data_IF_256232863819
#
_entry.id   IF_256232863819
#
_cell.length_a   1.000
_cell.length_b   1.000
_cell.length_c   1.000
_cell.angle_alpha   90.00
_cell.angle_beta   90.00
_cell.angle_gamma   90.00
#
_symmetry.space_group_name_H-M   'P 1'
#
loop_
_entity.id
_entity.type
_entity.pdbx_description
1 polymer ?
#
# COMPACT_ATOMS: atom_id res chain seq x y z
N UNK A 1 -3.68 -3.29 -17.16
CA UNK A 1 -4.44 -3.12 -15.93
C UNK A 1 -5.69 -3.33 -15.62
N UNK A 2 -5.61 -4.00 -14.41
CA UNK A 2 -7.07 -5.00 -13.46
C UNK A 2 -7.75 -3.75 -13.11
N UNK A 3 -8.80 -3.65 -13.65
CA UNK A 3 -10.08 -2.95 -13.06
C UNK A 3 -10.14 -2.19 -11.53
N UNK A 4 -9.66 -2.87 -10.83
CA UNK A 4 -9.08 -2.31 -9.73
C UNK A 4 -8.30 -1.14 -9.61
N UNK A 5 -6.99 -1.92 -10.03
CA UNK A 5 -5.52 -0.85 -10.90
C UNK A 5 -6.02 0.51 -11.19
N UNK A 6 -6.92 0.39 -12.26
CA UNK A 6 -7.35 1.30 -13.11
C UNK A 6 -8.66 2.64 -11.87
N UNK A 7 -9.46 1.88 -11.82
CA UNK A 7 -10.16 2.46 -10.79
C UNK A 7 -9.50 2.96 -9.52
N UNK A 8 -8.50 2.60 -8.93
CA UNK A 8 -7.67 3.43 -7.98
C UNK A 8 -6.30 3.95 -8.72
N UNK A 9 -5.64 3.86 -9.72
CA UNK A 9 -5.38 5.23 -10.12
C UNK A 9 -6.02 6.31 -10.76
N UNK A 10 -7.43 6.23 -11.17
CA UNK A 10 -8.81 7.42 -11.75
C UNK A 10 -8.64 8.01 -10.07
N UNK A 11 -8.52 7.28 -9.11
CA UNK A 11 -8.90 8.16 -7.87
C UNK A 11 -7.46 8.76 -7.43
N UNK A 12 -6.61 8.36 -7.46
CA UNK A 12 -5.15 8.77 -7.13
C UNK A 12 -4.90 10.31 -8.08
N UNK A 13 -5.02 9.87 -9.12
CA UNK A 13 -5.45 11.29 -10.31
C UNK A 13 -6.53 12.34 -10.02
N UNK A 14 -7.76 12.06 -9.66
CA UNK A 14 -8.72 12.79 -9.95
C UNK A 14 -8.27 13.80 -8.23
N UNK A 15 -7.37 13.12 -7.24
CA UNK A 15 -7.23 13.55 -5.94
C UNK A 15 -6.18 14.53 -5.65
N UNK A 16 -5.60 14.80 -6.82
CA UNK A 16 -4.35 15.62 -7.04
C UNK A 16 -3.00 14.37 -5.96
N UNK A 17 -2.79 13.36 -5.85
CA UNK A 17 -2.01 12.61 -5.46
C UNK A 17 -0.94 12.26 -6.23
N UNK A 18 -0.99 12.28 -7.10
CA UNK A 18 0.54 12.23 -7.89
C UNK A 18 0.62 13.31 -8.89
N UNK A 19 1.51 13.94 -8.27
CA UNK A 19 2.17 14.93 -8.78
C UNK A 19 3.16 14.79 -9.95
N UNK A 20 3.42 15.28 -11.12
CA UNK A 20 4.37 14.44 -12.20
C UNK A 20 4.97 15.45 -12.27
N UNK A 21 6.52 15.89 -12.01
CA UNK A 21 7.63 16.80 -12.20
C UNK A 21 7.86 16.98 -13.43
N UNK A 22 7.85 15.69 -14.10
CA UNK A 22 8.47 15.27 -15.39
C UNK A 22 8.08 14.01 -16.07
N UNK A 23 8.22 13.25 -17.00
CA UNK A 23 7.85 11.79 -17.30
C UNK A 23 8.68 11.11 -16.91
N UNK A 24 9.53 11.22 -16.26
CA UNK A 24 10.28 10.23 -15.09
C UNK A 24 10.27 10.24 -13.90
N UNK A 25 9.63 11.18 -13.18
CA UNK A 25 9.38 11.67 -11.70
C UNK A 25 7.79 11.46 -11.73
N UNK A 26 8.01 10.66 -10.35
CA UNK A 26 6.26 11.16 -9.99
C UNK A 26 6.49 11.10 -8.43
N UNK A 27 5.83 12.20 -7.93
CA UNK A 27 5.45 12.35 -6.54
C UNK A 27 4.13 12.03 -6.31
N UNK A 28 3.94 11.15 -5.08
CA UNK A 28 2.73 10.66 -4.40
C UNK A 28 2.95 11.14 -3.14
N UNK A 29 1.52 11.72 -2.68
CA UNK A 29 1.38 12.17 -1.26
C UNK A 29 -0.27 11.76 -0.67
N UNK A 30 0.75 10.64 -0.09
CA UNK A 30 -0.61 9.72 0.59
C UNK A 30 -1.08 10.67 1.88
N UNK A 31 -0.46 11.56 2.30
CA UNK A 31 -0.44 12.07 3.77
C UNK A 31 -2.04 13.15 3.85
N UNK A 32 -2.03 13.45 2.44
CA UNK A 32 -3.56 14.74 2.13
C UNK A 32 -4.55 13.82 2.22
N UNK A 33 -4.63 12.19 1.95
CA UNK A 33 -5.78 11.24 1.33
C UNK A 33 -6.79 11.33 3.09
N UNK A 34 -5.65 11.09 4.16
CA UNK A 34 -6.19 10.91 5.54
C UNK A 34 -7.42 11.40 6.04
N UNK A 35 -7.87 12.66 5.02
CA UNK A 35 -9.08 13.48 5.64
C UNK A 35 -10.47 13.03 5.42
N UNK A 36 -11.01 11.83 4.56
CA UNK A 36 -11.83 11.40 4.71
C UNK A 36 -11.84 9.43 5.02
N UNK A 37 -13.15 9.09 5.27
CA UNK A 37 -13.38 7.51 5.48
C UNK A 37 -13.74 7.29 4.00
N UNK A 38 -13.85 7.96 3.18
CA UNK A 38 -14.01 7.09 1.30
C UNK A 38 -12.95 7.16 1.14
N UNK A 39 -11.85 7.77 0.98
CA UNK A 39 -10.45 7.81 0.68
C UNK A 39 -9.76 6.55 1.52
N UNK A 40 -9.35 6.50 2.55
CA UNK A 40 -9.32 5.21 3.55
C UNK A 40 -10.09 4.10 2.53
N UNK A 41 -11.12 4.03 2.80
CA UNK A 41 -11.76 2.61 2.10
C UNK A 41 -10.85 2.52 0.63
N UNK A 42 -11.08 3.49 -0.05
CA UNK A 42 -10.44 3.39 -1.86
C UNK A 42 -8.77 2.94 -1.43
N UNK A 43 -7.78 3.31 -0.80
CA UNK A 43 -6.63 2.78 -0.26
C UNK A 43 -6.98 1.44 0.11
N UNK A 44 -7.49 1.12 1.15
CA UNK A 44 -7.23 -0.13 1.29
C UNK A 44 -8.14 -1.27 0.82
N UNK A 45 -9.37 -0.94 -0.03
CA UNK A 45 -9.34 -1.59 -1.20
C UNK A 45 -8.67 -2.27 -2.57
N UNK A 46 -8.05 -1.44 -2.32
CA UNK A 46 -6.54 -1.59 -3.82
C UNK A 46 -5.09 -2.42 -2.88
N UNK A 47 -4.99 -2.22 -1.49
CA UNK A 47 -4.03 -3.22 -1.07
C UNK A 47 -4.89 -4.42 -0.47
N UNK A 48 -6.09 -4.94 -0.28
CA UNK A 48 -6.64 -6.01 -0.08
C UNK A 48 -7.17 -7.26 -1.56
N UNK A 49 -7.55 -6.02 -2.79
CA UNK A 49 -7.18 -6.80 -3.55
C UNK A 49 -6.14 -7.36 -4.34
N UNK A 50 -4.83 -6.31 -4.39
CA UNK A 50 -3.38 -6.67 -4.69
C UNK A 50 -3.03 -7.85 -3.90
N UNK A 51 -3.21 -7.97 -2.31
CA UNK A 51 -2.94 -9.12 -1.53
C UNK A 51 -3.62 -9.83 -1.43
N UNK A 52 -4.65 -10.22 -1.91
CA UNK A 52 -5.90 -11.33 -1.74
C UNK A 52 -5.47 -11.58 -3.16
N UNK A 53 -5.33 -11.53 -4.21
CA UNK A 53 -4.50 -12.24 -5.33
C UNK A 53 -3.31 -12.97 -5.81
N UNK A 54 -2.50 -11.98 -5.31
CA UNK A 54 -1.12 -12.57 -4.67
C UNK A 54 -0.80 -13.53 -3.65
N UNK A 55 -1.36 -13.44 -2.55
CA UNK A 55 -1.05 -13.75 -1.22
C UNK A 55 -2.38 -15.59 -0.87
N UNK A 56 -3.94 -14.99 -1.79
CA UNK A 56 -4.61 -15.93 -1.85
C UNK A 56 -5.31 -15.40 0.34
N UNK A 57 -5.67 -16.76 0.79
CA UNK A 57 -6.14 -16.08 2.33
C UNK A 57 -5.13 -16.84 3.13
N UNK A 58 -3.62 -17.56 2.87
CA UNK A 58 -2.63 -18.02 3.23
C UNK A 58 -1.37 -17.03 4.28
N UNK A 59 -2.36 -15.85 5.02
CA UNK A 59 -2.01 -15.09 6.07
C UNK A 59 -2.52 -15.10 7.22
N UNK A 60 -2.28 -14.18 8.37
CA UNK A 60 -3.12 -13.88 9.41
C UNK A 60 -2.64 -12.71 9.96
N UNK A 61 -1.58 -11.86 9.44
CA UNK A 61 -1.31 -10.55 9.90
C UNK A 61 -1.06 -9.60 8.57
N UNK A 62 -1.38 -8.63 9.10
CA UNK A 62 -0.90 -7.69 7.98
C UNK A 62 -0.24 -6.34 8.86
N UNK A 63 1.44 -6.24 8.14
CA UNK A 63 2.12 -5.10 8.66
C UNK A 63 2.49 -4.02 7.71
N UNK A 64 1.99 -2.76 8.66
CA UNK A 64 1.65 -1.43 7.85
C UNK A 64 3.09 -0.81 8.22
N UNK A 65 3.93 -0.29 7.41
CA UNK A 65 5.05 0.13 7.84
C UNK A 65 4.73 1.67 7.07
N UNK A 66 4.91 2.85 7.62
CA UNK A 66 3.91 4.05 7.48
C UNK A 66 5.32 5.01 7.35
N UNK A 67 5.10 6.41 7.23
CA UNK A 67 5.71 7.65 7.01
C UNK A 67 4.90 8.88 7.78
N UNK A 68 3.41 8.19 7.34
CA UNK A 68 2.18 9.26 7.44
C UNK A 68 1.15 8.67 8.53
N UNK A 69 0.26 9.11 9.09
CA UNK A 69 -0.68 9.47 9.97
C UNK A 69 -1.40 8.24 9.84
N UNK A 70 -1.63 8.07 8.46
CA UNK A 70 -2.64 6.82 8.02
C UNK A 70 -2.34 5.84 8.51
N UNK A 71 -3.20 4.99 8.75
CA UNK A 71 -3.94 3.53 9.13
C UNK A 71 -3.64 3.13 8.24
N UNK A 72 -2.50 2.62 7.53
CA UNK A 72 -2.54 1.81 5.56
C UNK A 72 -3.38 0.15 5.95
N UNK A 73 -2.32 -0.43 7.35
CA UNK A 73 -2.95 -2.15 7.27
C UNK A 73 -4.31 -2.13 8.46
N UNK A 74 -4.83 -1.52 9.24
CA UNK A 74 -6.29 -0.92 9.26
C UNK A 74 -7.07 -1.24 8.58
N UNK A 75 -7.03 -0.14 7.53
CA UNK A 75 -8.13 0.36 6.34
C UNK A 75 -7.75 -1.41 5.66
N UNK A 76 -6.28 -2.00 5.40
CA UNK A 76 -6.36 -3.01 4.41
C UNK A 76 -6.66 -4.18 5.37
N UNK A 77 -7.01 -4.52 6.54
CA UNK A 77 -7.48 -5.60 7.44
C UNK A 77 -8.62 -5.26 7.30
N UNK A 78 -9.20 -4.21 7.41
CA UNK A 78 -11.07 -3.78 7.10
C UNK A 78 -12.04 -4.46 6.22
N UNK A 79 -10.78 -4.00 4.81
CA UNK A 79 -11.09 -4.63 3.70
C UNK A 79 -11.00 -5.97 3.02
N UNK A 80 -10.12 -6.70 3.83
CA UNK A 80 -10.01 -7.91 3.60
C UNK A 80 -10.97 -8.76 3.98
N UNK A 81 -11.54 -8.58 5.30
CA UNK A 81 -12.85 -9.11 5.69
C UNK A 81 -14.13 -8.34 5.07
N UNK A 82 -13.71 -7.28 4.76
CA UNK A 82 -15.16 -6.85 4.12
C UNK A 82 -15.79 -7.45 2.46
N UNK A 83 -14.83 -7.91 1.88
CA UNK A 83 -14.29 -8.28 0.41
C UNK A 83 -14.44 -9.39 0.40
N UNK A 84 -13.57 -10.34 1.17
CA UNK A 84 -13.57 -11.74 0.97
C UNK A 84 -13.21 -12.26 2.12
N UNK A 85 -13.98 -12.28 3.45
CA UNK A 85 -14.08 -12.80 4.49
C UNK A 85 -13.54 -13.31 5.37
N UNK A 86 -11.87 -12.57 4.93
CA UNK A 86 -10.72 -13.07 5.69
C UNK A 86 -9.87 -11.60 6.72
N UNK A 87 -10.65 -12.22 8.22
CA UNK A 87 -10.42 -11.49 9.10
C UNK A 87 -9.21 -11.42 9.59
N UNK A 88 -8.11 -10.62 9.61
CA UNK A 88 -6.73 -10.60 9.51
C UNK A 88 -6.78 -9.82 11.03
N UNK A 89 -5.45 -10.24 11.44
CA UNK A 89 -4.78 -9.28 12.67
C UNK A 89 -3.98 -7.97 11.94
N UNK A 90 -3.77 -6.80 12.32
CA UNK A 90 -2.50 -5.81 12.27
C UNK A 90 -2.26 -4.99 13.04
N UNK A 91 -1.16 -4.53 12.44
CA UNK A 91 0.30 -3.93 13.15
C UNK A 91 1.05 -2.57 12.38
N UNK A 92 1.15 -1.92 12.72
CA UNK A 92 1.43 -0.56 12.14
C UNK A 92 3.21 -0.16 12.65
N UNK A 93 3.80 0.19 11.95
CA UNK A 93 4.93 0.72 12.30
C UNK A 93 5.43 2.05 11.12
N UNK A 94 5.88 2.52 12.54
CA UNK A 94 5.78 4.10 11.99
C UNK A 94 7.28 4.21 11.64
N UNK A 95 7.89 4.19 10.23
CA UNK A 95 9.35 4.06 9.86
C UNK A 95 10.52 4.88 10.86
N UNK A 96 9.78 6.43 10.88
CA UNK A 96 11.18 7.45 11.50
C UNK A 96 11.17 7.41 13.04
N UNK A 97 9.81 6.88 14.09
CA UNK A 97 9.57 7.04 15.60
C UNK A 97 10.11 5.94 16.17
N UNK A 98 9.57 4.92 15.21
CA UNK A 98 10.05 3.51 15.40
C UNK A 98 8.25 3.14 16.40
N UNK A 99 7.91 3.92 16.48
CA UNK A 99 6.33 3.46 17.26
C UNK A 99 5.84 2.45 16.92
N UNK A 100 5.41 1.80 17.32
CA UNK A 100 4.40 0.26 16.88
C UNK A 100 2.91 0.39 17.67
N UNK A 101 1.63 0.53 16.88
CA UNK A 101 0.43 0.54 17.41
C UNK A 101 -0.23 -0.59 17.10
N UNK A 102 -1.25 -1.33 17.47
CA UNK A 102 -2.14 -2.52 17.08
C UNK A 102 -1.73 -3.86 17.66
N UNK A 103 -1.92 -5.03 17.26
CA UNK A 103 -1.38 -6.05 18.05
C UNK A 103 -0.13 -6.93 17.66
N UNK A 104 0.72 -7.10 18.60
CA UNK A 104 1.89 -7.20 18.14
C UNK A 104 2.11 -8.70 17.55
N UNK A 105 3.07 -9.34 16.72
CA UNK A 105 2.71 -9.99 15.92
C UNK A 105 3.37 -11.80 16.84
N UNK A 106 2.83 -12.50 16.93
CA UNK A 106 2.96 -13.64 17.34
C UNK A 106 4.10 -14.47 16.92
N UNK A 107 4.55 -15.65 17.74
CA UNK A 107 5.32 -16.74 16.94
C UNK A 107 4.42 -17.32 15.83
N UNK A 108 5.37 -17.93 14.82
CA UNK A 108 4.50 -18.57 13.63
C UNK A 108 3.21 -17.68 12.81
N UNK A 109 3.29 -16.17 13.18
CA UNK A 109 2.25 -15.73 12.47
C UNK A 109 3.25 -15.56 10.78
N UNK A 110 2.19 -15.74 9.97
CA UNK A 110 2.03 -15.41 8.30
C UNK A 110 2.09 -14.13 7.92
N UNK A 111 2.92 -13.11 7.92
CA UNK A 111 2.41 -11.54 7.86
C UNK A 111 2.29 -11.25 6.22
N UNK A 112 1.83 -10.37 5.62
CA UNK A 112 1.45 -9.36 4.35
C UNK A 112 2.28 -8.29 5.02
N UNK A 113 3.12 -7.47 4.47
CA UNK A 113 3.96 -6.38 4.97
C UNK A 113 2.60 -5.01 3.71
N UNK A 114 2.36 -3.85 4.02
CA UNK A 114 1.98 -2.95 3.24
C UNK A 114 2.69 -1.66 3.67
N UNK A 115 3.34 -0.98 2.53
CA UNK A 115 3.84 -0.22 2.83
C UNK A 115 3.30 1.24 2.51
N UNK A 116 3.94 2.37 2.82
CA UNK A 116 3.53 3.61 2.01
C UNK A 116 4.84 3.69 0.78
N UNK A 117 4.61 4.70 0.11
CA UNK A 117 5.29 4.42 -1.16
C UNK A 117 6.62 5.69 -0.97
N UNK A 118 6.56 6.02 0.15
CA UNK A 118 7.80 6.73 0.21
C UNK A 118 8.80 5.98 1.27
N UNK A 119 8.07 5.01 1.71
CA UNK A 119 9.29 3.94 2.62
C UNK A 119 10.09 3.24 1.66
N UNK A 120 11.52 3.45 2.20
CA UNK A 120 12.36 2.58 1.21
C UNK A 120 12.43 1.30 1.63
N UNK A 121 12.95 0.19 0.95
CA UNK A 121 13.43 -1.01 1.05
C UNK A 121 14.01 -1.17 2.51
N UNK A 122 15.22 -0.22 2.57
CA UNK A 122 15.67 -0.30 3.64
C UNK A 122 15.05 0.09 5.23
N UNK A 123 14.55 0.90 5.33
CA UNK A 123 13.24 1.10 6.39
C UNK A 123 12.03 -0.38 6.29
N UNK A 124 11.87 -0.49 5.67
CA UNK A 124 11.35 -1.73 5.97
C UNK A 124 11.43 -3.00 6.60
N UNK A 125 13.27 -3.19 5.97
CA UNK A 125 13.94 -4.29 6.40
C UNK A 125 14.08 -4.04 8.13
N UNK A 126 14.35 -2.72 8.60
CA UNK A 126 14.66 -2.23 9.89
C UNK A 126 13.36 -2.34 10.76
N UNK A 127 12.12 -1.88 9.57
CA UNK A 127 11.09 -2.21 10.87
C UNK A 127 11.09 -3.81 11.14
N UNK A 128 10.89 -4.96 9.96
CA UNK A 128 10.74 -6.08 10.32
C UNK A 128 11.90 -6.74 11.32
N UNK A 129 12.90 -6.01 11.40
CA UNK A 129 13.55 -6.84 12.50
C UNK A 129 13.52 -6.28 13.97
N UNK A 130 13.01 -5.26 13.83
CA UNK A 130 12.78 -4.68 15.11
C UNK A 130 11.44 -5.54 15.61
N UNK A 131 10.22 -5.74 14.49
CA UNK A 131 9.77 -6.46 15.30
C UNK A 131 10.13 -8.03 15.19
N UNK A 132 10.73 -8.41 15.46
CA UNK A 132 11.14 -9.69 15.29
C UNK A 132 11.91 -10.42 16.25
N UNK A 133 12.20 -9.19 16.94
CA UNK A 133 13.44 -9.02 18.02
C UNK A 133 12.56 -9.49 19.47
N UNK A 134 11.00 -9.53 19.62
CA UNK A 134 10.18 -9.72 19.94
C UNK A 134 9.39 -11.28 19.68
N UNK A 135 9.35 -11.18 18.38
CA UNK A 135 8.92 -12.84 18.17
C UNK A 135 9.16 -12.78 16.31
N UNK A 136 9.14 -14.47 16.29
CA UNK A 136 9.87 -14.90 15.16
C UNK A 136 8.68 -15.11 14.20
N UNK A 137 8.48 -14.66 13.41
CA UNK A 137 7.56 -14.40 12.39
C UNK A 137 8.07 -14.59 11.00
N UNK A 138 7.00 -14.91 10.07
CA UNK A 138 6.97 -15.06 8.26
C UNK A 138 6.43 -13.94 7.85
N UNK A 139 7.29 -13.75 6.84
CA UNK A 139 6.67 -12.36 6.36
C UNK A 139 6.48 -13.47 4.80
N UNK A 140 5.60 -12.80 3.76
CA UNK A 140 5.44 -13.59 2.52
C UNK A 140 5.54 -12.46 1.17
N UNK A 141 5.46 -11.20 1.93
CA UNK A 141 5.97 -10.24 0.60
C UNK A 141 5.67 -9.45 1.32
N UNK A 142 6.04 -7.99 0.78
CA UNK A 142 5.22 -6.80 0.51
C UNK A 142 5.05 -6.22 -0.45
N UNK A 143 3.46 -5.28 -0.18
CA UNK A 143 2.97 -4.58 -1.22
C UNK A 143 3.34 -2.93 -1.13
N UNK A 144 3.16 -2.23 -1.94
CA UNK A 144 3.39 -0.77 -1.86
C UNK A 144 2.16 -0.02 -3.03
N UNK A 145 1.56 1.27 -3.04
CA UNK A 145 0.87 1.76 -4.17
C UNK A 145 1.70 1.86 -5.29
N UNK A 146 3.13 2.15 -5.00
CA UNK A 146 4.24 2.81 -6.57
C UNK A 146 5.41 2.46 -5.40
N UNK A 147 5.63 1.91 -7.04
CA UNK A 147 7.55 1.90 -6.33
C UNK A 147 8.08 2.89 -7.17
N UNK A 148 8.62 4.24 -5.83
CA UNK A 148 9.05 5.07 -6.41
C UNK A 148 10.26 5.08 -7.01
N UNK A 149 11.27 4.11 -6.29
CA UNK A 149 12.41 3.42 -6.31
C UNK A 149 12.57 2.56 -6.89
N UNK A 150 13.69 1.59 -7.36
CA UNK A 150 13.99 0.21 -7.22
C UNK A 150 13.61 -0.52 -6.14
N UNK A 151 12.63 -1.28 -6.57
CA UNK A 151 12.23 -2.20 -5.03
C UNK A 151 11.38 -3.76 -5.14
N UNK A 152 11.90 -4.41 -4.01
CA UNK A 152 11.65 -5.60 -4.30
C UNK A 152 9.55 -5.75 -4.33
N UNK A 153 9.30 -5.06 -3.37
CA UNK A 153 7.52 -4.92 -3.05
C UNK A 153 7.10 -4.72 -4.45
N UNK A 154 5.91 -5.23 -4.37
CA UNK A 154 5.09 -5.55 -5.44
C UNK A 154 4.05 -4.18 -5.34
N UNK A 155 3.93 -3.56 -6.89
CA UNK A 155 3.06 -2.14 -6.49
C UNK A 155 2.23 -2.48 -6.92
N UNK A 156 0.68 -2.01 -6.14
CA UNK A 156 -0.79 -1.98 -7.37
C UNK A 156 -0.35 -1.54 -7.93
N UNK A 157 0.04 -0.61 -8.74
CA UNK A 157 -0.21 0.18 -9.94
C UNK A 157 1.23 0.05 -10.46
N UNK A 158 1.64 -0.34 -11.75
CA UNK A 158 3.35 0.26 -11.85
C UNK A 158 3.35 1.74 -12.51
N UNK A 159 4.39 1.96 -12.70
CA UNK A 159 5.09 3.28 -13.54
C UNK A 159 4.90 3.28 -15.24
N UNK A 160 4.44 1.90 -15.45
CA UNK A 160 3.76 1.79 -16.90
C UNK A 160 2.49 1.96 -17.53
N UNK A 161 1.68 1.79 -16.16
CA UNK A 161 0.09 1.88 -15.92
C UNK A 161 0.06 3.25 -15.97
N UNK A 162 0.82 3.76 -14.92
CA UNK A 162 0.46 5.56 -14.63
C UNK A 162 0.91 6.60 -16.02
N UNK A 163 2.11 6.21 -16.72
CA UNK A 163 2.26 6.77 -18.02
C UNK A 163 1.18 6.19 -19.23
N UNK A 164 1.09 5.18 -19.21
CA UNK A 164 -0.18 4.78 -19.83
C UNK A 164 -1.24 5.53 -20.19
N UNK A 165 -2.13 5.73 -18.89
CA UNK A 165 -2.91 6.16 -18.47
C UNK A 165 -3.39 7.80 -18.87
N UNK A 166 -2.11 8.47 -18.44
CA UNK A 166 -1.97 10.16 -18.72
C UNK A 166 -1.62 9.98 -20.32
N UNK A 167 -0.83 9.38 -21.33
CA UNK A 167 -1.37 9.66 -22.85
C UNK A 167 -2.53 9.38 -22.97
N UNK A 168 -3.52 8.59 -22.24
CA UNK A 168 -4.75 8.16 -22.83
C UNK A 168 -5.53 9.66 -22.21
N UNK A 169 -5.47 10.38 -21.20
CA UNK A 169 -6.25 11.46 -20.76
C UNK A 169 -5.56 12.61 -21.64
N UNK A 170 -4.20 12.87 -22.25
CA UNK A 170 -3.74 14.06 -23.35
C UNK A 170 -4.39 13.60 -24.32
N UNK A 171 -4.32 12.15 -24.93
CA UNK A 171 -5.03 12.25 -26.20
C UNK A 171 -6.88 12.37 -26.31
N UNK A 172 -7.08 12.29 -25.01
CA UNK A 172 -8.63 12.83 -24.96
C UNK A 172 -9.06 14.30 -24.68
N UNK A 173 -7.90 15.17 -24.35
CA UNK A 173 -8.25 16.61 -24.14
C UNK A 173 -8.00 17.14 -24.94
N UNK A 174 -6.74 16.54 -26.18
CA UNK A 174 -6.53 17.14 -27.28
C UNK A 174 -7.62 16.79 -28.86
N UNK A 175 -8.49 16.37 -28.49
CA UNK A 175 -9.51 15.73 -29.38
C UNK A 175 -10.89 16.48 -29.19
N UNK A 176 -10.89 17.51 -28.05
CA UNK A 176 -11.94 18.22 -27.81
C UNK A 176 -11.76 19.62 -27.76
#
# INVERSE_FOLDING_TARGET
MKKFEKTFLDFVLKNGLLKIDNPESFYFQLGNLSSTGKNLISIGNAYAETINQRFGSDFNLIIGIKDSDLSIAGATAMQLDVLFNHDVRFVEHQARTSLVTGEMPKHHDRAVVVADSTVTDDDIAQAINQLRVINLFKVLGVVKCFNLSPSTAIPIVTNSDILGRLKEIQSRAVKK
#
